data_IF_335400054378
#
_entry.id   IF_335400054378
#
_cell.length_a   1.000
_cell.length_b   1.000
_cell.length_c   1.000
_cell.angle_alpha   90.00
_cell.angle_beta   90.00
_cell.angle_gamma   90.00
#
_symmetry.space_group_name_H-M   'P 1'
#
loop_
_entity.id
_entity.type
_entity.pdbx_description
1 polymer ?
#
# COMPACT_ATOMS: atom_id res chain seq x y z
N UNK A 1 -2.35 -11.29 29.45
CA UNK A 1 -2.59 -9.93 28.93
C UNK A 1 -1.67 -8.97 28.53
N UNK A 2 -1.02 -8.92 26.82
CA UNK A 2 -0.17 -7.48 26.67
C UNK A 2 -0.80 -6.71 26.65
N UNK A 3 -0.22 -5.49 27.55
CA UNK A 3 -0.93 -4.19 26.86
C UNK A 3 -0.10 -4.29 25.51
N UNK A 4 -1.11 -3.76 24.66
CA UNK A 4 -0.53 -3.31 23.62
C UNK A 4 -0.22 -1.72 23.82
N UNK A 5 1.03 -1.56 23.19
CA UNK A 5 1.36 0.15 23.69
C UNK A 5 0.57 0.78 22.62
N UNK A 6 0.13 2.03 23.43
CA UNK A 6 -0.16 3.12 22.71
C UNK A 6 0.50 3.45 21.73
N UNK A 7 0.05 3.81 20.41
CA UNK A 7 1.04 4.35 19.13
C UNK A 7 0.82 5.20 18.36
N UNK A 8 1.42 6.33 17.76
CA UNK A 8 1.04 6.84 16.93
C UNK A 8 1.23 7.40 15.26
N UNK A 9 0.55 6.50 14.94
CA UNK A 9 0.82 6.63 12.98
C UNK A 9 0.13 7.64 12.28
N UNK A 10 0.75 7.30 10.90
CA UNK A 10 0.42 8.04 10.50
C UNK A 10 0.18 7.25 8.72
N UNK A 11 -0.78 7.09 8.66
CA UNK A 11 -1.14 6.80 7.42
C UNK A 11 -0.88 6.89 5.94
N UNK A 12 -0.37 7.21 5.16
CA UNK A 12 0.01 7.75 4.19
C UNK A 12 0.42 7.63 2.89
N UNK A 13 -0.86 7.98 2.09
CA UNK A 13 -1.19 7.46 0.50
C UNK A 13 0.16 8.42 -0.09
N UNK A 14 0.88 8.20 -0.70
CA UNK A 14 2.23 9.55 -1.36
C UNK A 14 1.09 9.98 -2.88
N UNK A 15 1.12 11.42 -2.58
CA UNK A 15 0.53 12.03 -3.51
C UNK A 15 1.48 12.91 -4.26
N UNK A 16 2.37 13.28 -4.75
CA UNK A 16 3.23 14.17 -5.26
C UNK A 16 2.69 15.39 -5.46
N UNK A 17 3.28 16.49 -5.37
CA UNK A 17 2.53 18.08 -6.09
C UNK A 17 1.96 18.22 -7.39
N UNK A 18 3.13 17.53 -7.78
CA UNK A 18 2.84 17.45 -9.94
C UNK A 18 1.49 16.52 -10.04
N UNK A 19 1.52 15.69 -9.22
CA UNK A 19 0.78 14.44 -9.87
C UNK A 19 -0.44 13.63 -8.51
N UNK A 20 -1.02 14.99 -8.02
CA UNK A 20 -2.00 14.85 -6.46
C UNK A 20 -2.49 13.15 -6.91
N UNK A 21 -3.12 12.85 -8.09
CA UNK A 21 -4.34 11.86 -8.14
C UNK A 21 -3.41 10.29 -7.86
N UNK A 22 -2.26 10.31 -8.47
CA UNK A 22 -1.41 9.09 -8.32
C UNK A 22 -1.29 8.03 -7.29
N UNK A 23 -1.46 8.39 -6.35
CA UNK A 23 -1.93 7.22 -5.35
C UNK A 23 -3.59 6.90 -4.89
N UNK A 24 -4.45 7.10 -6.31
CA UNK A 24 -6.06 7.12 -5.54
C UNK A 24 -6.16 5.76 -5.35
N UNK A 25 -5.80 4.77 -6.01
CA UNK A 25 -5.51 3.15 -5.80
C UNK A 25 -5.58 2.56 -4.75
N UNK A 26 -4.80 3.66 -3.85
CA UNK A 26 -4.27 2.93 -2.51
C UNK A 26 -5.66 3.86 -1.34
N UNK A 27 -6.12 4.38 -1.74
CA UNK A 27 -6.71 4.72 -0.84
C UNK A 27 -7.68 4.64 0.17
N UNK A 28 -8.49 3.96 -0.45
CA UNK A 28 -9.48 2.68 0.06
C UNK A 28 -8.89 1.75 1.37
N UNK A 29 -7.90 1.39 0.84
CA UNK A 29 -6.86 0.14 1.98
C UNK A 29 -6.52 1.10 2.90
N UNK A 30 -5.77 2.29 2.57
CA UNK A 30 -5.25 2.92 3.65
C UNK A 30 -6.19 3.64 4.59
N UNK A 31 -7.24 3.83 4.13
CA UNK A 31 -8.48 3.97 4.70
C UNK A 31 -9.06 3.31 5.90
N UNK A 32 -8.87 1.59 5.06
CA UNK A 32 -9.60 0.59 6.22
C UNK A 32 -8.39 0.51 6.93
N UNK A 33 -6.90 1.01 6.67
CA UNK A 33 -5.74 0.52 7.45
C UNK A 33 -5.98 1.59 9.24
N UNK A 34 -5.74 2.99 8.15
CA UNK A 34 -6.18 4.05 9.31
C UNK A 34 -7.37 3.77 10.77
N UNK A 35 -8.62 3.31 9.71
CA UNK A 35 -9.78 2.48 11.08
C UNK A 35 -9.22 1.36 11.50
N UNK A 36 -8.93 0.45 10.89
CA UNK A 36 -8.25 -0.82 11.79
C UNK A 36 -6.96 -0.33 13.23
N UNK A 37 -6.33 0.46 12.56
CA UNK A 37 -5.86 1.27 14.00
C UNK A 37 -6.25 1.65 14.89
N UNK A 38 -7.39 2.72 14.76
CA UNK A 38 -8.13 3.52 15.96
C UNK A 38 -8.45 2.38 16.68
N UNK A 39 -9.40 1.41 15.93
CA UNK A 39 -10.34 -0.52 16.66
C UNK A 39 -9.22 -0.54 17.30
N UNK A 40 -7.87 -0.39 17.20
CA UNK A 40 -7.12 -1.19 18.00
C UNK A 40 -6.48 -0.72 19.10
N UNK A 41 -7.33 0.73 19.28
CA UNK A 41 -6.77 1.69 20.71
C UNK A 41 -5.44 2.18 20.07
N UNK A 42 -4.95 2.72 18.82
CA UNK A 42 -3.66 3.39 18.60
C UNK A 42 -4.14 5.08 17.80
N UNK A 43 -3.25 5.57 18.34
CA UNK A 43 -3.79 6.93 17.58
C UNK A 43 -3.12 7.22 15.90
N UNK A 44 -3.89 7.34 15.13
CA UNK A 44 -3.80 7.00 13.76
C UNK A 44 -4.31 8.50 12.48
N UNK A 45 -3.74 9.04 11.47
CA UNK A 45 -4.07 10.06 10.82
C UNK A 45 -3.73 9.74 9.49
N UNK A 46 -4.96 9.71 8.85
CA UNK A 46 -4.87 9.29 7.26
C UNK A 46 -4.38 10.70 6.40
N UNK A 47 -2.87 10.57 5.50
CA UNK A 47 -2.55 12.00 5.02
C UNK A 47 -1.96 11.51 3.64
N UNK A 48 -1.57 12.94 3.49
CA UNK A 48 -0.83 12.85 2.26
C UNK A 48 0.66 12.99 2.93
N UNK A 49 0.89 13.46 3.83
CA UNK A 49 2.28 13.81 4.34
C UNK A 49 3.38 13.02 4.31
N UNK A 50 4.56 13.39 4.47
CA UNK A 50 5.55 12.31 4.70
C UNK A 50 6.68 12.89 5.71
N UNK A 51 6.23 14.23 6.03
CA UNK A 51 7.25 14.50 7.55
C UNK A 51 6.62 14.86 9.17
N UNK A 52 5.70 14.17 8.96
CA UNK A 52 4.96 13.55 10.67
C UNK A 52 5.76 12.82 11.29
N UNK A 53 6.85 13.22 11.52
CA UNK A 53 8.55 12.54 12.57
C UNK A 53 7.88 12.24 13.68
N UNK A 54 6.95 12.60 14.22
CA UNK A 54 6.37 12.20 15.89
C UNK A 54 5.58 10.64 15.96
N UNK A 55 5.48 10.88 14.55
CA UNK A 55 4.36 8.95 14.44
C UNK A 55 5.69 7.88 13.33
N UNK A 56 5.36 6.89 13.66
CA UNK A 56 5.18 6.12 12.77
C UNK A 56 4.39 6.09 11.32
N UNK A 57 5.08 6.19 10.00
CA UNK A 57 4.75 6.15 8.75
C UNK A 57 4.44 5.10 8.34
N UNK A 58 2.78 4.72 7.94
CA UNK A 58 3.28 3.22 6.85
C UNK A 58 2.58 4.33 5.48
N UNK A 59 3.37 4.01 4.75
CA UNK A 59 3.73 4.59 3.18
C UNK A 59 3.15 3.99 2.18
N UNK A 60 1.68 3.98 1.60
CA UNK A 60 1.32 3.24 0.40
C UNK A 60 2.09 3.98 -0.64
N UNK A 61 2.34 2.81 -1.76
CA UNK A 61 3.05 3.92 -3.01
C UNK A 61 4.33 3.85 -2.82
N UNK A 62 5.26 3.15 -2.55
CA UNK A 62 6.83 3.29 -2.16
C UNK A 62 7.08 3.55 -3.81
N UNK A 63 6.48 2.92 -4.69
CA UNK A 63 6.92 3.40 -6.06
C UNK A 63 7.18 4.47 -7.02
N UNK A 64 5.99 5.17 -6.30
CA UNK A 64 5.29 6.26 -6.30
C UNK A 64 6.41 7.66 -5.56
N UNK A 65 6.96 6.91 -4.66
CA UNK A 65 7.53 8.00 -3.56
C UNK A 65 8.87 8.30 -4.32
N UNK A 66 9.51 6.96 -4.56
CA UNK A 66 11.11 6.96 -5.19
C UNK A 66 10.88 7.66 -6.95
N UNK A 67 9.88 6.96 -7.58
CA UNK A 67 9.62 7.66 -8.83
C UNK A 67 9.87 9.29 -8.71
N UNK A 68 9.05 10.34 -8.10
CA UNK A 68 9.02 11.27 -7.51
C UNK A 68 10.11 12.15 -7.18
N UNK A 69 11.21 11.36 -6.63
CA UNK A 69 12.50 11.57 -5.67
C UNK A 69 11.69 12.69 -4.26
N UNK A 70 10.56 11.85 -4.01
CA UNK A 70 9.76 12.32 -2.52
C UNK A 70 10.75 11.79 -1.63
N UNK A 71 10.90 12.89 -0.44
CA UNK A 71 11.95 12.58 1.02
C UNK A 71 11.39 11.31 1.75
N UNK A 72 11.73 10.38 2.39
CA UNK A 72 11.63 9.07 2.89
C UNK A 72 11.29 9.63 4.40
N UNK A 73 10.10 9.19 5.09
CA UNK A 73 9.96 9.69 6.73
C UNK A 73 10.77 9.07 7.46
N UNK A 74 10.92 9.38 8.79
CA UNK A 74 12.28 9.14 9.36
C UNK A 74 11.73 7.82 10.08
N UNK A 75 10.44 7.29 10.15
CA UNK A 75 10.15 6.28 11.02
C UNK A 75 8.95 5.17 10.04
N UNK A 76 9.56 5.09 8.43
CA UNK A 76 8.68 4.23 7.39
C UNK A 76 8.20 2.92 8.06
N UNK A 77 7.05 2.47 7.68
CA UNK A 77 6.87 1.29 7.43
C UNK A 77 6.11 1.30 6.11
N UNK A 78 7.05 -0.07 5.01
CA UNK A 78 6.56 0.24 3.70
C UNK A 78 5.08 -0.55 3.43
N UNK A 79 3.80 -0.17 3.16
CA UNK A 79 2.95 -1.73 2.54
C UNK A 79 3.06 -1.28 1.07
N UNK A 80 3.22 -2.41 0.78
CA UNK A 80 3.25 -3.05 -0.28
C UNK A 80 1.94 -3.69 -0.78
N UNK A 81 1.49 -3.13 -1.83
CA UNK A 81 0.39 -3.68 -2.84
C UNK A 81 0.63 -4.03 -4.41
N UNK A 82 1.79 -3.45 -4.28
CA UNK A 82 2.27 -3.76 -5.46
C UNK A 82 2.39 -5.28 -5.79
N UNK A 83 2.54 -5.96 -7.00
CA UNK A 83 2.48 -7.59 -7.50
C UNK A 83 3.84 -7.53 -8.07
N UNK A 84 4.68 -8.49 -6.82
CA UNK A 84 6.36 -8.80 -7.20
C UNK A 84 6.20 -9.88 -8.03
N UNK A 85 7.55 -10.10 -8.97
CA UNK A 85 7.58 -10.85 -10.18
C UNK A 85 9.60 -10.54 -10.82
N UNK A 86 9.37 -11.32 -11.19
CA UNK A 86 10.41 -11.43 -12.65
C UNK A 86 10.39 -10.14 -13.34
N UNK A 87 9.33 -9.61 -13.81
CA UNK A 87 8.73 -8.99 -14.62
C UNK A 87 7.93 -7.42 -14.15
N UNK A 88 8.25 -7.65 -12.58
CA UNK A 88 7.72 -6.23 -11.62
C UNK A 88 8.76 -5.39 -12.44
N UNK A 89 8.60 -4.19 -13.06
CA UNK A 89 9.49 -3.07 -12.99
C UNK A 89 9.98 -2.32 -11.79
N UNK A 90 9.76 -2.50 -11.20
CA UNK A 90 9.85 -2.09 -9.73
C UNK A 90 11.09 -2.84 -8.96
N UNK A 91 10.84 -4.06 -9.03
CA UNK A 91 12.07 -4.95 -8.72
C UNK A 91 13.19 -4.53 -9.60
N UNK A 92 13.38 -4.34 -10.82
CA UNK A 92 14.36 -3.99 -11.30
C UNK A 92 15.17 -3.24 -11.29
N UNK A 93 14.72 -1.65 -10.06
CA UNK A 93 15.45 -0.86 -9.73
C UNK A 93 16.43 -0.88 -8.51
N UNK A 94 17.37 -0.49 -8.33
CA UNK A 94 18.25 -1.23 -6.97
C UNK A 94 17.64 -0.54 -5.62
N UNK A 95 16.88 0.72 -6.13
CA UNK A 95 16.54 2.02 -4.71
C UNK A 95 15.59 1.49 -4.51
N UNK A 96 14.10 0.70 -4.95
CA UNK A 96 13.21 0.28 -4.74
C UNK A 96 13.73 -1.19 -3.77
N UNK A 97 14.40 -2.42 -4.22
CA UNK A 97 14.61 -3.07 -3.76
C UNK A 97 15.60 -2.61 -2.23
N UNK A 98 16.54 -1.59 -2.62
CA UNK A 98 16.82 -1.33 -1.16
C UNK A 98 15.80 -0.78 -0.06
N UNK A 99 14.99 0.05 -0.65
CA UNK A 99 13.69 0.02 0.66
C UNK A 99 13.37 -1.25 1.07
N UNK A 100 13.33 -2.44 0.68
CA UNK A 100 12.64 -4.00 1.55
C UNK A 100 14.23 -4.48 2.15
N UNK A 101 15.18 -4.12 1.91
CA UNK A 101 16.07 -4.21 2.76
C UNK A 101 16.66 -3.66 3.95
N UNK A 102 16.26 -2.29 3.70
CA UNK A 102 16.87 -1.31 5.03
C UNK A 102 15.38 -1.15 5.74
N UNK A 103 14.58 -1.11 5.04
CA UNK A 103 12.81 -0.69 6.08
C UNK A 103 12.08 -2.10 6.38
N UNK A 104 11.29 -1.57 7.56
CA UNK A 104 9.92 -2.64 7.81
C UNK A 104 9.02 -2.28 6.80
N UNK A 105 8.56 -3.17 6.26
CA UNK A 105 7.90 -3.99 4.98
C UNK A 105 6.32 -4.78 6.09
N UNK A 106 5.21 -4.57 5.10
CA UNK A 106 3.94 -5.09 5.15
C UNK A 106 3.79 -5.55 3.79
N UNK A 107 3.29 -6.50 4.02
CA UNK A 107 2.55 -7.27 2.46
C UNK A 107 1.30 -8.14 2.64
N UNK A 108 0.49 -7.58 1.68
CA UNK A 108 -0.69 -8.25 1.25
C UNK A 108 -0.54 -9.90 0.97
N UNK A 109 0.50 -10.41 -0.12
CA UNK A 109 0.57 -11.31 -0.49
C UNK A 109 1.55 -12.38 -0.16
N UNK A 110 1.05 -13.48 -0.04
CA UNK A 110 1.88 -14.94 0.20
C UNK A 110 3.04 -15.15 -0.30
N UNK A 111 2.70 -14.65 -1.78
CA UNK A 111 3.74 -14.87 -3.06
C UNK A 111 4.93 -13.87 -3.08
N UNK A 112 4.45 -12.55 -2.99
CA UNK A 112 5.57 -11.86 -2.48
C UNK A 112 6.66 -11.89 -1.30
N UNK A 113 5.59 -12.30 -0.55
CA UNK A 113 6.22 -12.52 0.69
C UNK A 113 8.06 -13.66 0.26
N UNK A 114 7.34 -14.93 -0.39
CA UNK A 114 8.31 -15.91 -1.10
C UNK A 114 8.94 -15.29 -1.78
N UNK A 115 8.12 -14.86 -2.65
CA UNK A 115 9.44 -14.10 -4.00
C UNK A 115 10.63 -13.36 -3.26
N UNK A 116 10.24 -12.39 -2.24
CA UNK A 116 11.42 -11.85 -1.84
C UNK A 116 12.58 -12.45 -0.74
N UNK A 117 12.03 -13.34 0.20
CA UNK A 117 12.82 -14.91 0.94
C UNK A 117 13.37 -15.15 -0.40
N UNK A 118 13.08 -15.75 -1.33
CA UNK A 118 13.95 -16.35 -2.07
C UNK A 118 14.83 -15.63 -2.79
N UNK A 119 14.93 -14.17 -2.43
CA UNK A 119 16.18 -13.54 -2.65
C UNK A 119 17.22 -13.16 -1.82
N UNK A 120 17.26 -13.96 -0.97
CA UNK A 120 17.65 -13.35 0.63
C UNK A 120 17.48 -12.02 0.90
N UNK A 121 16.13 -11.05 0.64
CA UNK A 121 15.63 -9.73 1.39
C UNK A 121 14.70 -10.46 2.59
N UNK A 122 14.83 -9.67 3.34
CA UNK A 122 14.00 -9.93 4.76
C UNK A 122 12.48 -10.01 4.30
N UNK A 123 11.70 -10.92 5.00
CA UNK A 123 10.45 -11.20 4.91
C UNK A 123 9.89 -10.29 5.51
N UNK A 124 9.00 -9.61 4.65
CA UNK A 124 7.69 -8.46 5.53
C UNK A 124 6.61 -9.11 6.18
N UNK A 125 6.37 -8.44 6.95
CA UNK A 125 4.93 -8.84 7.61
C UNK A 125 3.82 -8.89 6.99
N UNK A 126 3.67 -10.58 7.03
CA UNK A 126 1.94 -10.36 6.08
C UNK A 126 0.89 -9.78 7.02
N UNK A 127 0.16 -8.99 6.42
CA UNK A 127 -0.97 -8.08 6.81
C UNK A 127 -1.96 -8.10 5.95
N UNK A 128 -3.20 -9.17 6.08
CA UNK A 128 -3.82 -8.90 4.97
C UNK A 128 -4.82 -7.96 4.57
N UNK A 129 -5.58 -7.43 3.56
CA UNK A 129 -6.60 -6.85 3.49
C UNK A 129 -7.58 -7.65 4.36
N UNK A 130 -8.27 -6.53 4.84
CA UNK A 130 -9.41 -6.53 6.04
C UNK A 130 -10.46 -5.88 5.50
N UNK A 131 -11.69 -6.11 6.40
CA UNK A 131 -12.96 -5.43 6.40
C UNK A 131 -12.60 -4.30 7.29
N UNK A 132 -13.54 -2.94 7.26
CA UNK A 132 -13.58 -2.06 8.58
C UNK A 132 -15.42 -1.41 8.57
N UNK A 133 -16.05 -1.57 9.03
CA UNK A 133 -17.52 -0.95 8.99
C UNK A 133 -17.51 0.17 8.35
N UNK A 134 -16.47 1.34 8.46
CA UNK A 134 -16.31 2.36 8.20
C UNK A 134 -16.46 2.71 6.62
N UNK A 135 -15.94 1.68 5.80
CA UNK A 135 -16.01 1.43 4.23
C UNK A 135 -17.23 1.03 3.48
N UNK A 136 -17.99 0.63 4.73
CA UNK A 136 -19.53 0.18 4.32
C UNK A 136 -20.32 1.44 3.73
N UNK A 137 -20.39 2.05 2.80
CA UNK A 137 -21.23 3.89 2.65
C UNK A 137 -21.80 3.85 1.66
N UNK A 138 -22.00 2.94 0.61
CA UNK A 138 -23.04 2.39 -0.13
C UNK A 138 -24.34 1.84 -0.01
N UNK A 139 -25.55 2.89 0.13
CA UNK A 139 -26.49 1.70 0.49
C UNK A 139 -26.66 0.41 -0.79
N UNK A 140 -27.43 -0.22 -0.12
CA UNK A 140 -27.53 -1.57 -0.93
C UNK A 140 -28.80 -1.43 -1.57
N UNK A 141 -28.40 -1.03 -3.19
CA UNK A 141 -29.61 -0.76 -3.77
C UNK A 141 -30.15 -2.31 -5.01
N UNK A 142 -31.53 -2.40 -5.33
CA UNK A 142 -31.45 -3.54 -6.32
C UNK A 142 -30.64 -3.50 -7.39
N UNK A 143 -30.16 -5.27 -7.03
CA UNK A 143 -29.18 -5.63 -8.41
C UNK A 143 -30.00 -6.00 -9.32
N UNK A 144 -29.36 -5.23 -10.42
CA UNK A 144 -30.00 -5.51 -12.12
C UNK A 144 -29.12 -6.05 -12.89
N UNK A 145 -27.65 -5.81 -12.38
CA UNK A 145 -26.37 -6.54 -12.91
C UNK A 145 -26.20 -7.35 -12.35
N UNK A 146 -25.79 -8.87 -13.17
CA UNK A 146 -25.51 -10.65 -12.75
C UNK A 146 -24.07 -10.62 -12.32
N UNK A 147 -23.00 -9.87 -12.97
CA UNK A 147 -21.66 -9.27 -13.13
C UNK A 147 -20.84 -8.14 -13.81
N UNK A 148 -20.38 -7.27 -12.58
CA UNK A 148 -19.38 -5.81 -13.67
C UNK A 148 -18.06 -6.33 -13.51
N UNK A 149 -17.61 -5.93 -14.81
CA UNK A 149 -15.98 -6.08 -14.58
C UNK A 149 -15.39 -4.71 -14.95
N UNK A 150 -14.62 -4.20 -13.97
CA UNK A 150 -13.96 -3.11 -13.90
C UNK A 150 -12.56 -3.02 -14.32
N UNK A 151 -11.97 -2.22 -15.11
CA UNK A 151 -10.09 -2.72 -15.18
C UNK A 151 -10.29 -1.26 -16.23
N UNK A 152 -8.90 -0.83 -15.70
CA UNK A 152 -7.83 0.14 -16.62
C UNK A 152 -7.65 0.00 -18.06
N UNK A 153 -8.35 0.74 -18.85
CA UNK A 153 -7.98 0.55 -20.38
C UNK A 153 -6.99 0.09 -21.00
N UNK A 154 -6.25 0.58 -20.02
CA UNK A 154 -4.50 0.60 -20.59
C UNK A 154 -3.87 -1.24 -20.60
N UNK A 155 -4.63 -1.94 -20.02
CA UNK A 155 -3.90 -3.21 -20.04
C UNK A 155 -3.98 -3.83 -21.14
N UNK A 156 -5.09 -3.84 -21.94
CA UNK A 156 -5.83 -4.62 -23.30
C UNK A 156 -5.15 -4.33 -24.28
N UNK A 157 -4.69 -3.23 -24.80
CA UNK A 157 -4.31 -2.96 -25.73
C UNK A 157 -2.58 -3.24 -25.99
N UNK A 158 -2.10 -4.20 -24.94
CA UNK A 158 -1.03 -4.85 -25.41
C UNK A 158 -0.59 -6.01 -25.78
N UNK A 159 -1.87 -7.32 -25.58
CA UNK A 159 -2.60 -8.42 -25.82
C UNK A 159 -3.38 -8.45 -27.10
N UNK A 160 -3.45 -7.06 -27.87
CA UNK A 160 -4.81 -7.41 -29.16
C UNK A 160 -3.47 -7.43 -30.32
N UNK A 161 -2.26 -7.58 -30.42
CA UNK A 161 -1.49 -7.83 -31.62
C UNK A 161 -1.07 -9.11 -31.99
N UNK A 162 -1.57 -9.87 -31.05
CA UNK A 162 -1.17 -11.18 -31.86
C UNK A 162 -2.23 -12.52 -31.73
N UNK A 163 -3.29 -12.10 -33.28
CA UNK A 163 -4.38 -12.91 -33.42
C UNK A 163 -3.80 -12.87 -34.62
#
# INVERSE_FOLDING_TARGET
MRYLAHMLFAVTVVAPPSNPTIGGAFREIAEAVHHALLALGHDSVLTDRLDLDDRRTIVFGANHLLHYGLRLPKKPIFYNLEQLGNDSPWMATQEFVDLFRHYPNWDYSQTNIDYLAARGLPRPTYVPIGYVPELTRITPATEDIDVLLSNDQNLWMSLGEVA
#
